data_IF_991659618909
#
_entry.id   IF_991659618909
#
_cell.length_a   1.000
_cell.length_b   1.000
_cell.length_c   1.000
_cell.angle_alpha   90.00
_cell.angle_beta   90.00
_cell.angle_gamma   90.00
#
_symmetry.space_group_name_H-M   'P 1'
#
loop_
_entity.id
_entity.type
_entity.pdbx_description
1 polymer ?
#
# COMPACT_ATOMS: atom_id res chain seq x y z
N UNK A 1 -40.74 -59.77 -12.28
CA UNK A 1 -40.55 -58.45 -12.56
C UNK A 1 -41.63 -59.00 -13.87
N UNK A 2 -43.16 -58.03 -14.32
CA UNK A 2 -43.36 -58.39 -14.97
C UNK A 2 -43.24 -57.67 -16.76
N UNK A 3 -43.81 -58.71 -17.59
CA UNK A 3 -43.37 -58.14 -19.20
C UNK A 3 -43.96 -56.92 -19.39
N UNK A 4 -44.82 -56.30 -19.10
CA UNK A 4 -45.34 -55.34 -18.86
C UNK A 4 -44.33 -53.74 -18.32
N UNK A 5 -44.30 -54.39 -17.11
CA UNK A 5 -43.38 -53.17 -16.71
C UNK A 5 -41.95 -53.49 -17.53
N UNK A 6 -41.67 -54.22 -18.15
CA UNK A 6 -40.49 -54.35 -18.67
C UNK A 6 -40.26 -53.23 -20.12
N UNK A 7 -41.51 -53.36 -20.54
CA UNK A 7 -41.52 -52.33 -22.09
C UNK A 7 -41.82 -51.00 -21.05
N UNK A 8 -42.64 -50.45 -20.14
CA UNK A 8 -42.79 -49.09 -19.62
C UNK A 8 -41.84 -48.74 -19.65
N UNK A 9 -40.35 -49.49 -18.97
CA UNK A 9 -39.37 -49.41 -18.09
C UNK A 9 -38.22 -48.92 -19.67
N UNK A 10 -38.44 -50.03 -20.88
CA UNK A 10 -37.93 -49.13 -22.16
C UNK A 10 -38.31 -48.33 -22.61
N UNK A 11 -39.41 -47.52 -22.67
CA UNK A 11 -40.00 -46.77 -23.26
C UNK A 11 -39.94 -45.48 -22.71
N UNK A 12 -39.73 -45.50 -20.89
CA UNK A 12 -39.11 -44.53 -20.39
C UNK A 12 -37.70 -44.56 -20.89
N UNK A 13 -37.30 -45.39 -21.11
CA UNK A 13 -35.39 -45.47 -21.36
C UNK A 13 -35.76 -44.78 -22.86
N UNK A 14 -36.31 -45.08 -24.09
CA UNK A 14 -36.38 -44.63 -25.08
C UNK A 14 -36.54 -43.19 -25.14
N UNK A 15 -37.54 -42.52 -24.49
CA UNK A 15 -37.80 -41.17 -24.16
C UNK A 15 -36.86 -40.17 -23.83
N UNK A 16 -35.70 -40.91 -22.51
CA UNK A 16 -34.64 -40.35 -22.10
C UNK A 16 -33.78 -40.23 -22.73
N UNK A 17 -33.50 -40.99 -23.71
CA UNK A 17 -32.20 -41.28 -24.74
C UNK A 17 -32.40 -39.70 -25.62
N UNK A 18 -33.76 -40.09 -26.29
CA UNK A 18 -34.37 -39.00 -27.45
C UNK A 18 -33.79 -37.51 -26.62
N UNK A 19 -33.74 -37.13 -25.20
CA UNK A 19 -34.04 -36.34 -24.79
C UNK A 19 -32.65 -35.68 -24.59
N UNK A 20 -31.31 -36.60 -24.19
CA UNK A 20 -30.03 -36.07 -23.92
C UNK A 20 -29.18 -35.76 -25.06
N UNK A 21 -28.45 -34.86 -24.82
CA UNK A 21 -27.24 -34.17 -25.87
C UNK A 21 -25.90 -34.98 -26.41
N UNK A 22 -25.33 -35.02 -26.99
CA UNK A 22 -24.51 -35.34 -27.15
C UNK A 22 -23.62 -34.74 -26.23
N UNK A 23 -22.54 -35.89 -26.12
CA UNK A 23 -20.92 -35.33 -24.99
C UNK A 23 -20.31 -34.63 -25.59
N UNK A 24 -20.03 -35.16 -26.66
CA UNK A 24 -18.95 -34.41 -27.89
C UNK A 24 -19.90 -34.08 -29.71
N UNK A 25 -20.00 -33.18 -29.86
CA UNK A 25 -19.27 -31.18 -28.91
C UNK A 25 -20.08 -30.96 -27.91
N UNK A 26 -21.51 -31.16 -27.57
CA UNK A 26 -22.21 -30.00 -27.20
C UNK A 26 -21.61 -29.83 -25.93
N UNK A 27 -21.50 -30.82 -25.06
CA UNK A 27 -20.82 -31.18 -23.73
C UNK A 27 -19.61 -29.88 -23.26
N UNK A 28 -18.44 -30.43 -24.07
CA UNK A 28 -17.02 -30.13 -24.11
C UNK A 28 -17.16 -28.65 -24.51
N UNK A 29 -18.11 -28.11 -25.35
CA UNK A 29 -17.82 -26.27 -26.25
C UNK A 29 -18.59 -26.17 -24.95
N UNK A 30 -19.26 -26.32 -24.22
CA UNK A 30 -19.97 -25.79 -22.90
C UNK A 30 -19.05 -26.11 -21.90
N UNK A 31 -18.67 -26.73 -21.27
CA UNK A 31 -17.09 -26.62 -20.62
C UNK A 31 -16.04 -26.23 -20.53
N UNK A 32 -15.24 -25.76 -22.06
CA UNK A 32 -14.54 -25.38 -22.46
C UNK A 32 -15.26 -23.70 -22.11
N UNK A 33 -16.28 -23.49 -22.44
CA UNK A 33 -16.75 -22.08 -22.15
C UNK A 33 -16.90 -21.58 -20.88
N UNK A 34 -17.19 -22.28 -20.02
CA UNK A 34 -17.77 -21.88 -18.66
C UNK A 34 -16.20 -22.64 -17.84
N UNK A 35 -15.33 -22.68 -18.34
CA UNK A 35 -14.02 -23.27 -17.67
C UNK A 35 -12.77 -21.81 -18.01
N UNK A 36 -12.87 -21.47 -19.33
CA UNK A 36 -12.59 -20.03 -19.60
C UNK A 36 -13.14 -18.81 -19.41
N UNK A 37 -14.41 -18.68 -18.89
CA UNK A 37 -15.05 -17.27 -17.96
C UNK A 37 -14.47 -17.74 -16.91
N UNK A 38 -14.89 -18.73 -15.89
CA UNK A 38 -14.07 -19.04 -14.48
C UNK A 38 -12.36 -18.41 -14.71
N UNK A 39 -11.58 -19.44 -15.72
CA UNK A 39 -10.09 -18.35 -15.57
C UNK A 39 -10.07 -17.01 -16.13
N UNK A 40 -10.82 -16.46 -16.51
CA UNK A 40 -11.18 -14.54 -16.79
C UNK A 40 -11.41 -13.78 -15.57
N UNK A 41 -12.36 -14.33 -14.86
CA UNK A 41 -13.14 -14.46 -13.60
C UNK A 41 -11.77 -14.08 -12.59
N UNK A 42 -11.08 -15.10 -12.22
CA UNK A 42 -9.33 -15.60 -11.59
C UNK A 42 -8.47 -14.39 -11.83
N UNK A 43 -8.59 -14.43 -13.41
CA UNK A 43 -7.46 -13.25 -13.64
C UNK A 43 -8.01 -12.09 -13.28
N UNK A 44 -9.28 -11.54 -13.26
CA UNK A 44 -9.26 -10.18 -12.98
C UNK A 44 -9.26 -9.79 -12.01
N UNK A 45 -9.76 -10.88 -10.68
CA UNK A 45 -9.57 -10.79 -9.58
C UNK A 45 -8.03 -10.61 -9.20
N UNK A 46 -6.91 -11.20 -9.61
CA UNK A 46 -5.80 -11.28 -9.31
C UNK A 46 -5.14 -10.06 -9.78
N UNK A 47 -5.71 -9.02 -10.85
CA UNK A 47 -4.84 -8.20 -11.27
C UNK A 47 -5.86 -6.86 -10.60
N UNK A 48 -7.72 -7.29 -10.06
CA UNK A 48 -7.52 -5.98 -9.26
C UNK A 48 -7.85 -5.82 -7.76
N UNK A 49 -7.97 -6.89 -7.31
CA UNK A 49 -8.09 -7.03 -5.92
C UNK A 49 -6.58 -7.54 -5.23
N UNK A 50 -5.37 -8.02 -6.21
CA UNK A 50 -4.13 -8.74 -5.50
C UNK A 50 -4.57 -9.72 -4.46
N UNK A 51 -3.03 -10.24 -4.13
CA UNK A 51 -2.95 -11.17 -3.13
C UNK A 51 -2.10 -9.98 -2.27
N UNK A 52 -2.54 -9.53 -0.54
CA UNK A 52 -1.33 -9.37 0.30
C UNK A 52 -0.07 -10.00 0.63
N UNK A 53 0.84 -10.05 0.16
CA UNK A 53 1.82 -10.36 0.41
C UNK A 53 2.28 -10.54 2.03
N UNK A 54 1.95 -11.73 2.89
CA UNK A 54 2.72 -11.69 3.82
C UNK A 54 4.03 -11.79 4.17
N UNK A 55 4.58 -11.06 5.09
CA UNK A 55 6.17 -11.13 5.41
C UNK A 55 6.68 -12.40 5.56
N UNK A 56 7.92 -12.61 5.04
CA UNK A 56 8.53 -13.68 5.14
C UNK A 56 8.56 -14.77 6.75
N UNK A 57 7.99 -15.93 6.81
CA UNK A 57 8.24 -16.64 7.74
C UNK A 57 9.16 -16.44 9.09
N UNK A 58 8.94 -15.84 9.97
CA UNK A 58 9.85 -15.73 10.78
C UNK A 58 10.23 -16.49 12.35
N UNK A 59 10.63 -17.67 12.24
CA UNK A 59 10.34 -18.61 13.41
C UNK A 59 10.68 -17.87 14.50
N UNK A 60 10.94 -16.66 15.37
CA UNK A 60 11.02 -16.25 16.26
C UNK A 60 10.37 -15.17 16.67
N UNK A 61 9.45 -14.79 15.80
CA UNK A 61 8.51 -13.87 16.32
C UNK A 61 7.26 -14.46 16.66
N UNK A 62 6.85 -14.30 17.92
CA UNK A 62 5.98 -14.32 18.95
C UNK A 62 4.69 -13.69 19.00
N UNK A 63 4.60 -12.57 18.05
CA UNK A 63 3.57 -11.28 17.68
C UNK A 63 2.42 -11.35 16.94
N UNK A 64 3.48 -12.44 15.74
CA UNK A 64 2.51 -12.89 14.85
C UNK A 64 1.36 -14.08 15.29
N UNK A 65 0.06 -13.55 14.77
CA UNK A 65 -1.19 -14.16 14.92
C UNK A 65 -1.61 -14.87 13.71
N UNK A 66 -1.27 -16.18 14.17
CA UNK A 66 -1.85 -16.99 12.45
C UNK A 66 -2.86 -17.28 12.44
N UNK A 67 -3.69 -16.61 11.45
CA UNK A 67 -5.16 -16.32 11.05
C UNK A 67 -5.07 -17.17 9.75
N UNK A 68 -6.01 -18.53 10.11
CA UNK A 68 -6.07 -19.22 9.09
C UNK A 68 -7.18 -19.11 7.39
N UNK A 69 -7.24 -19.10 6.31
CA UNK A 69 -7.55 -18.64 5.61
C UNK A 69 -9.20 -18.51 5.61
N UNK A 70 -9.85 -17.99 4.75
CA UNK A 70 -11.31 -17.79 4.81
C UNK A 70 -11.55 -19.09 4.85
N UNK A 71 -11.88 -20.37 4.05
CA UNK A 71 -12.64 -21.21 3.89
C UNK A 71 -12.60 -21.95 5.29
N UNK A 72 -11.15 -21.77 6.10
CA UNK A 72 -11.55 -22.37 7.42
C UNK A 72 -11.76 -21.67 8.67
N UNK A 73 -12.46 -20.36 8.46
CA UNK A 73 -12.55 -19.10 9.89
C UNK A 73 -14.00 -20.24 10.38
N UNK A 74 -14.76 -21.07 10.04
CA UNK A 74 -16.19 -21.46 10.67
C UNK A 74 -14.80 -23.06 11.54
N UNK A 75 -13.93 -23.35 11.40
CA UNK A 75 -13.64 -24.47 11.70
C UNK A 75 -12.40 -23.49 13.00
N UNK A 76 -11.95 -22.35 12.77
CA UNK A 76 -11.21 -21.88 13.51
C UNK A 76 -12.74 -20.96 14.69
N UNK A 77 -13.31 -21.06 14.02
CA UNK A 77 -14.35 -19.81 15.17
C UNK A 77 -14.98 -21.20 16.12
N UNK A 78 -15.10 -22.15 15.55
CA UNK A 78 -15.48 -23.70 16.32
C UNK A 78 -14.67 -23.47 17.51
N UNK A 79 -13.35 -23.57 17.07
CA UNK A 79 -11.99 -24.13 18.07
C UNK A 79 -12.31 -23.34 19.33
N UNK A 80 -12.88 -22.13 19.24
CA UNK A 80 -12.76 -21.09 20.88
C UNK A 80 -14.03 -21.80 21.45
N UNK A 81 -14.35 -22.45 21.18
CA UNK A 81 -15.63 -23.21 22.26
C UNK A 81 -14.68 -24.60 22.93
N UNK A 82 -13.63 -25.23 22.23
CA UNK A 82 -13.20 -26.29 22.52
C UNK A 82 -11.44 -25.63 23.48
N UNK A 83 -11.28 -25.37 24.36
CA UNK A 83 -10.18 -24.95 24.89
C UNK A 83 -9.25 -25.79 25.28
N UNK A 84 -8.02 -26.35 25.51
CA UNK A 84 -7.13 -27.18 25.45
C UNK A 84 -7.06 -28.51 25.36
N UNK A 85 -6.70 -29.41 26.06
CA UNK A 85 -7.14 -30.85 25.68
C UNK A 85 -8.25 -31.27 24.94
N UNK A 86 -8.89 -30.76 25.10
CA UNK A 86 -10.41 -31.14 23.71
C UNK A 86 -9.91 -30.19 22.07
N UNK A 87 -9.18 -29.68 22.29
CA UNK A 87 -8.88 -28.82 21.10
C UNK A 87 -9.38 -30.27 19.76
N UNK A 88 -8.43 -31.07 20.01
CA UNK A 88 -9.03 -32.49 19.06
C UNK A 88 -10.24 -32.89 18.29
N UNK A 89 -11.03 -32.65 19.29
CA UNK A 89 -12.92 -33.15 19.32
C UNK A 89 -13.10 -31.62 17.98
N UNK A 90 -12.83 -30.74 18.45
CA UNK A 90 -13.47 -29.60 17.87
C UNK A 90 -12.94 -29.77 15.95
N UNK A 91 -11.39 -29.97 15.73
CA UNK A 91 -10.68 -30.01 14.95
C UNK A 91 -10.80 -31.72 13.97
N UNK A 92 -10.91 -32.66 14.89
CA UNK A 92 -10.76 -34.26 14.13
C UNK A 92 -11.89 -34.63 14.28
N UNK A 93 -13.28 -34.76 15.17
CA UNK A 93 -13.77 -35.95 15.10
C UNK A 93 -15.21 -35.18 14.82
N UNK A 94 -15.44 -33.91 14.96
CA UNK A 94 -16.40 -33.25 14.59
C UNK A 94 -16.36 -33.11 13.29
N UNK A 95 -15.61 -32.45 12.26
CA UNK A 95 -15.73 -32.61 10.77
C UNK A 95 -15.55 -33.94 10.48
N UNK A 96 -15.18 -34.94 11.28
CA UNK A 96 -14.77 -36.56 11.10
C UNK A 96 -16.41 -37.31 11.09
N UNK A 97 -17.06 -36.74 12.01
CA UNK A 97 -18.47 -37.32 12.28
C UNK A 97 -19.67 -36.66 11.08
N UNK A 98 -19.40 -35.10 10.49
CA UNK A 98 -19.67 -34.73 9.58
C UNK A 98 -19.52 -35.54 8.23
N UNK A 99 -18.23 -36.08 7.90
CA UNK A 99 -18.01 -36.42 6.73
C UNK A 99 -18.27 -37.72 6.86
N UNK A 100 -18.54 -38.65 8.21
CA UNK A 100 -19.19 -39.63 8.22
C UNK A 100 -20.31 -40.11 8.12
N UNK A 101 -21.16 -39.07 8.46
CA UNK A 101 -22.30 -38.42 8.41
C UNK A 101 -22.97 -38.65 6.85
N UNK A 102 -21.96 -37.54 6.03
CA UNK A 102 -22.29 -37.43 4.42
C UNK A 102 -21.74 -38.92 3.70
N UNK A 103 -20.94 -39.78 4.69
CA UNK A 103 -20.88 -41.23 3.47
C UNK A 103 -21.98 -42.04 4.38
N UNK A 104 -22.67 -41.74 5.02
CA UNK A 104 -24.08 -42.75 5.65
C UNK A 104 -25.37 -42.17 5.04
N UNK A 105 -25.16 -41.24 4.74
CA UNK A 105 -25.73 -40.12 4.23
C UNK A 105 -26.66 -41.32 3.22
N UNK A 106 -26.79 -41.89 2.08
CA UNK A 106 -27.17 -42.86 1.18
C UNK A 106 -27.80 -43.97 1.98
N UNK A 107 -27.65 -44.38 3.13
CA UNK A 107 -27.96 -45.81 3.82
C UNK A 107 -29.70 -45.06 4.71
N UNK A 108 -29.14 -44.07 4.92
CA UNK A 108 -30.27 -42.88 5.52
C UNK A 108 -31.34 -42.65 5.30
N UNK A 109 -30.93 -41.67 4.20
CA UNK A 109 -31.74 -40.99 3.20
C UNK A 109 -32.45 -42.15 2.05
N UNK A 110 -33.43 -43.30 2.76
CA UNK A 110 -33.99 -44.44 2.16
C UNK A 110 -35.00 -43.55 0.70
N UNK A 111 -35.25 -42.22 0.55
CA UNK A 111 -36.34 -41.88 -0.45
C UNK A 111 -36.40 -42.70 -2.05
N UNK A 112 -37.30 -43.24 -1.91
CA UNK A 112 -37.41 -43.52 -3.77
C UNK A 112 -37.34 -42.15 -4.94
N UNK A 113 -37.45 -41.30 -4.46
CA UNK A 113 -37.10 -40.14 -5.37
C UNK A 113 -35.52 -39.70 -5.64
N UNK A 114 -34.68 -39.69 -6.65
CA UNK A 114 -33.66 -38.90 -6.69
C UNK A 114 -33.35 -37.63 -6.65
N UNK A 115 -34.28 -37.17 -7.25
CA UNK A 115 -34.67 -35.30 -7.27
C UNK A 115 -34.62 -34.79 -6.80
N UNK A 116 -33.64 -33.65 -6.54
CA UNK A 116 -33.24 -33.12 -4.69
C UNK A 116 -34.70 -32.35 -4.08
N UNK A 117 -35.30 -32.25 -5.36
CA UNK A 117 -36.64 -31.14 -4.33
C UNK A 117 -37.97 -32.09 -3.74
N UNK A 118 -37.45 -33.23 -4.06
CA UNK A 118 -38.05 -34.12 -3.15
C UNK A 118 -37.85 -35.02 -2.05
N UNK A 119 -36.22 -34.45 -1.97
CA UNK A 119 -35.78 -35.41 -0.62
C UNK A 119 -35.20 -34.30 -0.06
N UNK A 120 -36.40 -33.70 0.94
CA UNK A 120 -36.40 -33.31 2.22
C UNK A 120 -35.64 -33.27 3.00
N UNK A 121 -35.40 -34.41 3.20
CA UNK A 121 -34.71 -34.93 4.51
C UNK A 121 -33.49 -34.62 4.17
N UNK A 122 -32.77 -34.98 3.67
CA UNK A 122 -31.61 -34.87 3.45
C UNK A 122 -30.70 -32.77 2.67
N UNK A 123 -31.88 -32.70 1.97
CA UNK A 123 -31.91 -30.97 1.58
C UNK A 123 -31.84 -30.20 2.85
N UNK A 124 -32.72 -30.50 4.22
CA UNK A 124 -32.81 -29.82 4.99
C UNK A 124 -31.42 -30.13 6.16
N UNK A 125 -30.88 -31.19 6.26
CA UNK A 125 -29.76 -31.70 6.84
C UNK A 125 -28.47 -31.07 6.10
N UNK A 126 -28.60 -30.81 5.00
CA UNK A 126 -27.06 -30.46 4.46
C UNK A 126 -27.22 -29.00 4.78
N UNK A 127 -28.45 -28.38 4.52
CA UNK A 127 -28.79 -27.10 4.48
C UNK A 127 -28.50 -26.10 5.59
N UNK A 128 -28.88 -27.06 6.99
CA UNK A 128 -28.72 -26.81 8.34
C UNK A 128 -27.00 -26.44 8.84
N UNK A 129 -26.38 -27.66 7.84
CA UNK A 129 -24.73 -28.24 7.86
C UNK A 129 -24.73 -26.75 7.61
N UNK A 130 -24.40 -26.16 6.02
CA UNK A 130 -24.17 -24.94 5.32
C UNK A 130 -24.68 -24.11 5.91
N UNK A 131 -25.59 -23.38 6.66
CA UNK A 131 -26.05 -22.44 7.45
C UNK A 131 -24.83 -22.54 8.81
N UNK A 132 -24.91 -23.43 9.35
CA UNK A 132 -23.90 -23.47 10.27
C UNK A 132 -22.53 -22.53 10.15
N UNK A 133 -21.47 -23.76 9.04
CA UNK A 133 -20.73 -23.02 8.45
C UNK A 133 -20.53 -21.76 7.99
N UNK A 134 -21.69 -21.04 7.17
CA UNK A 134 -21.39 -19.65 7.08
C UNK A 134 -22.00 -18.83 8.42
N UNK A 135 -22.74 -18.93 9.21
CA UNK A 135 -22.85 -18.41 10.47
C UNK A 135 -21.13 -18.82 11.23
N UNK A 136 -20.88 -19.51 11.57
CA UNK A 136 -19.71 -19.61 12.18
C UNK A 136 -18.36 -18.55 11.28
N UNK A 137 -18.62 -18.33 10.17
CA UNK A 137 -17.32 -18.22 9.13
C UNK A 137 -18.14 -16.32 9.67
N UNK A 138 -18.95 -16.05 9.45
CA UNK A 138 -19.37 -14.90 10.04
C UNK A 138 -18.86 -14.18 11.03
N UNK A 139 -19.17 -15.05 11.95
CA UNK A 139 -19.21 -14.92 13.64
C UNK A 139 -17.67 -14.87 13.44
N UNK A 140 -16.85 -15.74 12.79
CA UNK A 140 -15.54 -15.43 13.47
C UNK A 140 -14.83 -14.28 12.51
N UNK A 141 -15.37 -13.61 11.01
CA UNK A 141 -15.00 -12.25 10.82
C UNK A 141 -15.58 -11.37 11.66
N UNK A 142 -16.52 -11.27 12.39
CA UNK A 142 -17.01 -10.54 13.02
C UNK A 142 -16.26 -10.01 14.65
N UNK A 143 -16.01 -11.86 14.73
CA UNK A 143 -15.47 -11.69 16.69
C UNK A 143 -14.01 -11.35 16.73
N UNK A 144 -13.14 -11.91 15.15
CA UNK A 144 -11.75 -11.47 15.62
C UNK A 144 -11.53 -10.45 15.07
N UNK A 145 -10.54 -9.61 15.70
CA UNK A 145 -10.43 -8.41 15.59
C UNK A 145 -9.41 -7.88 14.25
N UNK A 146 -9.19 -7.27 13.37
CA UNK A 146 -8.66 -6.85 12.22
C UNK A 146 -7.32 -7.29 12.13
N UNK A 147 -6.58 -7.89 12.13
CA UNK A 147 -5.16 -7.57 11.78
C UNK A 147 -4.82 -6.35 11.42
N UNK A 148 -4.33 -5.34 12.67
CA UNK A 148 -3.01 -4.21 11.39
C UNK A 148 -2.33 -4.70 10.95
N UNK A 149 -3.36 -4.74 9.72
CA UNK A 149 -1.98 -4.73 8.19
C UNK A 149 -0.73 -4.01 8.86
N UNK A 150 0.17 -4.98 8.88
CA UNK A 150 1.69 -4.72 9.34
C UNK A 150 2.01 -3.29 8.55
N UNK A 151 1.81 -2.12 9.37
CA UNK A 151 2.42 -1.29 8.12
C UNK A 151 1.95 -0.55 6.84
N UNK A 152 2.75 0.34 5.74
CA UNK A 152 2.11 0.84 4.61
C UNK A 152 2.23 -0.42 4.00
N UNK A 153 1.30 -1.41 3.34
CA UNK A 153 1.50 -2.30 2.14
C UNK A 153 1.88 -1.70 1.21
N UNK A 154 2.95 -1.75 0.78
CA UNK A 154 4.26 -1.76 -0.63
C UNK A 154 4.04 -3.02 -1.43
N UNK A 155 3.04 -3.33 -2.25
CA UNK A 155 2.68 -4.07 -3.37
C UNK A 155 3.11 -4.63 -4.45
N UNK A 156 3.97 -3.78 -4.86
CA UNK A 156 4.56 -3.63 -5.88
C UNK A 156 6.46 -3.26 -5.58
N UNK A 157 7.53 -3.38 -6.61
CA UNK A 157 8.95 -3.41 -6.27
C UNK A 157 9.01 -1.51 -6.45
N UNK A 158 8.52 -1.30 -7.04
CA UNK A 158 8.64 0.33 -6.86
C UNK A 158 8.09 1.51 -5.64
N UNK A 159 6.92 0.78 -5.19
CA UNK A 159 6.44 1.44 -4.09
C UNK A 159 6.99 0.80 -2.83
N UNK A 160 7.99 -0.72 -2.87
CA UNK A 160 8.85 -0.52 -1.91
C UNK A 160 9.89 0.10 -2.15
N UNK A 161 10.51 0.06 -3.00
CA UNK A 161 11.40 1.47 -2.94
C UNK A 161 11.33 2.75 -2.41
N UNK A 162 9.51 3.37 -2.80
CA UNK A 162 9.34 4.59 -2.18
C UNK A 162 8.82 4.65 -0.83
N UNK A 163 8.65 3.41 0.24
CA UNK A 163 8.06 3.34 1.67
C UNK A 163 9.29 3.23 2.11
N UNK A 164 10.33 1.92 1.38
CA UNK A 164 11.51 2.26 2.26
C UNK A 164 12.33 3.57 2.52
N UNK A 165 12.77 4.11 1.18
CA UNK A 165 13.05 5.52 1.31
C UNK A 165 12.55 6.63 2.58
N UNK A 166 11.43 6.14 2.68
CA UNK A 166 10.78 7.38 3.37
C UNK A 166 10.92 6.94 4.83
N UNK A 167 10.76 5.46 5.16
CA UNK A 167 11.32 4.72 6.39
C UNK A 167 12.97 5.09 6.49
N UNK A 168 14.04 5.19 5.55
CA UNK A 168 15.01 5.39 5.77
C UNK A 168 15.26 6.74 6.58
N UNK A 169 14.72 7.58 5.50
CA UNK A 169 14.61 9.43 5.97
C UNK A 169 14.51 9.36 7.56
N UNK A 170 13.25 8.47 7.65
CA UNK A 170 12.78 8.95 9.34
C UNK A 170 13.38 8.16 10.68
N UNK A 171 13.94 7.12 10.11
CA UNK A 171 14.78 6.17 11.09
C UNK A 171 16.25 6.21 10.43
N UNK A 172 16.88 6.04 9.89
CA UNK A 172 18.21 5.84 9.55
C UNK A 172 19.20 7.47 9.37
N UNK A 173 18.68 8.61 8.52
CA UNK A 173 19.27 9.44 8.35
C UNK A 173 20.34 9.76 9.43
N UNK A 174 19.43 9.91 10.67
CA UNK A 174 20.17 11.00 11.43
C UNK A 174 21.51 10.45 11.83
N UNK A 175 21.59 8.99 11.42
CA UNK A 175 22.77 8.73 11.82
C UNK A 175 23.79 7.76 10.45
N UNK A 176 22.82 7.50 9.48
CA UNK A 176 23.89 7.28 8.20
C UNK A 176 24.22 7.73 7.10
N UNK A 177 22.93 9.68 7.50
CA UNK A 177 23.47 10.24 6.39
C UNK A 177 22.04 9.64 4.88
N UNK A 178 22.03 10.94 4.22
CA UNK A 178 20.57 10.56 3.33
C UNK A 178 20.87 9.33 2.30
N UNK A 179 22.58 9.20 1.63
CA UNK A 179 22.63 8.63 0.24
C UNK A 179 23.56 7.33 1.07
N UNK A 180 23.66 7.32 2.83
CA UNK A 180 23.95 5.94 3.58
C UNK A 180 25.29 6.27 3.58
N UNK A 181 25.94 7.39 3.04
CA UNK A 181 27.53 7.94 3.52
C UNK A 181 28.12 8.16 4.63
N UNK A 182 27.23 7.72 5.99
CA UNK A 182 27.97 8.26 7.61
C UNK A 182 28.39 8.99 7.70
N UNK A 183 29.35 9.37 8.65
CA UNK A 183 29.77 10.53 8.95
C UNK A 183 30.09 10.67 10.57
N UNK A 184 30.22 11.96 10.33
CA UNK A 184 30.00 12.53 12.20
C UNK A 184 28.97 12.40 12.56
N UNK A 185 27.69 12.09 13.54
CA UNK A 185 26.72 11.96 14.29
C UNK A 185 26.87 13.45 15.09
N UNK A 186 25.95 13.91 14.95
CA UNK A 186 25.60 15.55 15.53
C UNK A 186 24.89 15.78 16.21
N UNK A 187 23.40 15.27 16.44
CA UNK A 187 22.03 15.55 16.14
C UNK A 187 21.50 14.35 17.39
N UNK A 188 22.29 13.30 17.73
CA UNK A 188 21.77 12.24 18.56
C UNK A 188 22.55 12.07 19.87
N UNK A 189 21.63 12.71 21.13
CA UNK A 189 21.65 12.69 22.59
C UNK A 189 22.58 11.20 22.71
N UNK A 190 23.94 11.54 23.10
CA UNK A 190 24.71 9.80 23.55
C UNK A 190 25.87 9.69 22.40
N UNK A 191 25.77 10.21 21.41
CA UNK A 191 26.49 9.24 19.80
C UNK A 191 27.17 10.38 19.03
N UNK A 192 26.95 11.84 19.82
CA UNK A 192 27.52 12.93 18.68
C UNK A 192 29.28 12.60 19.33
N UNK A 193 29.86 12.97 17.71
CA UNK A 193 31.14 13.01 17.58
C UNK A 193 31.18 11.52 17.50
N UNK A 194 30.58 10.84 17.32
CA UNK A 194 30.93 9.20 16.75
C UNK A 194 31.15 9.48 15.33
N UNK A 195 32.13 8.85 14.68
CA UNK A 195 32.04 8.78 12.93
C UNK A 195 31.75 7.33 12.32
N UNK A 196 30.81 7.12 11.92
CA UNK A 196 30.08 6.04 11.18
C UNK A 196 30.63 5.54 9.83
N UNK A 197 31.32 4.87 9.56
CA UNK A 197 31.55 4.34 8.10
C UNK A 197 30.11 4.23 7.15
N UNK A 198 30.63 4.65 5.95
CA UNK A 198 29.56 4.25 4.93
C UNK A 198 28.98 3.22 5.15
N UNK A 199 27.38 2.94 4.61
CA UNK A 199 27.03 1.93 4.25
C UNK A 199 26.74 1.30 3.04
N UNK A 200 26.44 2.59 1.99
CA UNK A 200 26.54 2.22 0.16
C UNK A 200 27.38 1.91 -0.19
N UNK A 201 28.29 1.84 0.43
CA UNK A 201 29.69 1.18 -0.59
C UNK A 201 29.57 -0.37 -0.74
N UNK A 202 30.36 -0.49 -1.43
CA UNK A 202 30.48 -2.17 -2.52
C UNK A 202 31.08 -3.02 -1.19
N UNK A 203 32.14 -2.89 -0.45
CA UNK A 203 32.26 -3.21 1.38
C UNK A 203 31.57 -3.78 1.74
N UNK A 204 30.31 -3.40 1.95
CA UNK A 204 29.03 -3.32 2.47
C UNK A 204 27.83 -4.22 1.89
N UNK A 205 27.34 -3.58 0.84
CA UNK A 205 26.57 -4.18 -0.19
C UNK A 205 26.63 -5.43 -0.62
N UNK A 206 28.11 -5.71 -1.28
CA UNK A 206 28.53 -6.64 -2.29
C UNK A 206 28.17 -8.22 -1.18
N UNK A 207 29.18 -8.33 -0.36
CA UNK A 207 29.17 -9.12 1.06
C UNK A 207 28.00 -9.64 1.72
N UNK A 208 27.19 -8.61 2.21
CA UNK A 208 25.93 -8.97 2.90
C UNK A 208 24.93 -9.26 2.13
N UNK A 209 24.05 -10.60 2.21
CA UNK A 209 22.73 -10.73 1.80
C UNK A 209 21.88 -9.87 2.45
N UNK A 210 21.05 -9.91 1.87
CA UNK A 210 19.55 -9.49 2.09
C UNK A 210 18.61 -9.68 3.81
N UNK A 211 19.03 -11.10 4.03
CA UNK A 211 18.62 -11.45 4.40
C UNK A 211 19.61 -11.01 5.86
N UNK A 212 21.06 -10.46 5.60
CA UNK A 212 21.91 -10.04 6.66
C UNK A 212 21.54 -8.97 7.15
N UNK A 213 21.20 -8.08 5.76
CA UNK A 213 20.90 -6.59 6.02
C UNK A 213 19.25 -6.44 6.53
N UNK A 214 18.45 -7.01 6.67
CA UNK A 214 17.21 -7.36 7.36
C UNK A 214 17.53 -7.50 8.82
N UNK A 215 18.47 -8.80 8.98
CA UNK A 215 18.79 -9.03 10.52
C UNK A 215 19.99 -7.74 11.11
N UNK A 216 20.34 -7.24 10.63
CA UNK A 216 20.81 -5.97 11.13
C UNK A 216 20.26 -5.26 11.65
N UNK A 217 18.83 -4.75 10.68
CA UNK A 217 18.14 -3.56 11.04
C UNK A 217 17.03 -3.66 12.07
N UNK A 218 17.01 -5.42 12.26
CA UNK A 218 15.66 -5.70 12.71
C UNK A 218 15.82 -5.97 14.08
N UNK A 219 17.27 -6.70 14.56
CA UNK A 219 17.88 -7.01 15.83
C UNK A 219 18.82 -5.51 16.26
N UNK A 220 19.21 -5.14 15.66
CA UNK A 220 20.50 -3.83 15.80
C UNK A 220 21.43 -4.56 15.99
N UNK A 221 22.66 -3.06 16.35
CA UNK A 221 24.29 -3.72 16.35
C UNK A 221 24.14 -2.81 17.77
N UNK A 222 23.63 -3.53 18.97
CA UNK A 222 23.89 -2.85 20.51
C UNK A 222 24.99 -2.11 21.02
N UNK A 223 26.31 -3.27 20.29
CA UNK A 223 27.47 -2.65 20.70
C UNK A 223 28.58 -1.61 19.91
N UNK A 224 27.61 -1.57 18.88
CA UNK A 224 27.73 -0.36 18.08
C UNK A 224 27.15 0.79 17.54
N UNK A 225 26.13 1.17 19.02
CA UNK A 225 25.32 1.91 19.34
C UNK A 225 23.95 2.35 18.09
N UNK A 226 23.91 1.03 17.51
CA UNK A 226 22.63 1.35 16.00
C UNK A 226 21.66 0.23 17.45
N UNK A 227 20.57 0.70 18.19
CA UNK A 227 19.38 0.16 18.35
C UNK A 227 18.79 -0.93 17.06
N UNK A 228 17.76 -2.34 18.01
CA UNK A 228 16.79 -2.51 17.48
C UNK A 228 15.66 -1.79 16.90
N UNK A 229 15.54 -1.95 15.28
CA UNK A 229 14.57 -1.17 14.98
C UNK A 229 13.18 -2.00 14.72
N UNK A 230 12.82 -3.55 15.05
CA UNK A 230 11.77 -4.13 14.40
C UNK A 230 10.79 -4.20 16.03
N UNK A 231 9.83 -4.06 15.66
CA UNK A 231 8.76 -4.01 17.09
C UNK A 231 9.22 -5.77 17.75
N UNK A 232 9.54 -6.67 17.46
CA UNK A 232 9.63 -7.64 18.23
C UNK A 232 11.24 -7.56 18.86
N UNK A 233 11.75 -6.77 19.05
CA UNK A 233 13.15 -6.58 19.42
C UNK A 233 12.98 -4.73 20.53
N UNK A 234 12.10 -4.14 20.48
CA UNK A 234 11.45 -2.79 21.17
C UNK A 234 11.61 -1.61 19.96
N UNK A 235 11.87 -1.69 18.65
CA UNK A 235 11.89 -0.71 18.00
C UNK A 235 10.03 -0.81 17.12
N UNK A 236 10.41 0.34 16.13
CA UNK A 236 8.95 0.83 15.85
C UNK A 236 8.50 0.28 14.05
N UNK A 237 9.70 -0.32 14.10
CA UNK A 237 9.07 -1.11 12.62
C UNK A 237 8.67 -2.37 12.27
N UNK A 238 7.73 -2.57 11.30
CA UNK A 238 7.03 -3.53 10.79
C UNK A 238 8.16 -4.49 10.04
N UNK A 239 8.03 -6.37 10.39
CA UNK A 239 8.80 -6.84 9.39
C UNK A 239 8.66 -6.31 8.13
N UNK A 240 7.86 -6.61 7.46
CA UNK A 240 7.35 -5.76 6.18
C UNK A 240 8.17 -4.37 5.18
N UNK A 241 8.33 -3.53 6.63
CA UNK A 241 9.00 -2.28 6.56
C UNK A 241 10.29 -2.23 6.75
N UNK A 242 10.73 -3.02 7.38
CA UNK A 242 12.33 -3.76 7.29
C UNK A 242 12.43 -4.64 5.98
N UNK A 243 11.51 -4.86 5.63
CA UNK A 243 12.06 -5.55 3.73
C UNK A 243 12.15 -4.31 2.52
N UNK A 244 11.13 -3.32 3.08
CA UNK A 244 11.29 -2.48 2.11
C UNK A 244 12.62 -1.25 2.40
N UNK A 245 13.01 -1.35 3.36
CA UNK A 245 14.10 -0.71 4.12
C UNK A 245 15.31 -1.35 2.94
N UNK A 246 15.58 -3.08 3.17
CA UNK A 246 16.39 -3.28 2.06
C UNK A 246 16.41 -3.28 1.00
N UNK A 247 14.95 -3.15 0.43
CA UNK A 247 14.50 -2.86 -0.82
C UNK A 247 15.27 -2.03 -1.55
N UNK A 248 15.06 -0.78 -0.52
CA UNK A 248 15.41 0.74 -1.12
C UNK A 248 17.09 0.70 -1.31
N UNK A 249 18.03 0.25 0.14
CA UNK A 249 19.11 0.00 0.09
C UNK A 249 20.12 -0.60 -1.17
N UNK A 250 19.21 -1.43 -1.38
CA UNK A 250 19.63 -2.57 -2.41
C UNK A 250 19.64 -2.37 -3.78
N UNK A 251 18.31 -1.37 -4.41
CA UNK A 251 18.07 -1.29 -5.56
C UNK A 251 18.54 0.50 -5.67
N UNK A 252 18.70 1.31 -4.69
CA UNK A 252 19.26 2.63 -4.56
C UNK A 252 20.87 2.79 -4.27
N UNK A 253 22.03 1.60 -4.07
CA UNK A 253 23.26 1.52 -3.55
C UNK A 253 24.38 0.40 -4.14
N UNK A 254 23.62 -1.00 -4.54
CA UNK A 254 23.95 -2.16 -5.50
C UNK A 254 23.74 -1.85 -6.46
N UNK A 255 25.06 -1.19 -7.33
CA UNK A 255 24.57 -1.75 -8.75
C UNK A 255 24.87 -2.74 -9.51
N UNK A 256 24.70 -3.77 -8.77
CA UNK A 256 23.87 -5.11 -9.64
C UNK A 256 23.04 -5.72 -9.42
N UNK A 257 21.97 -4.48 -8.74
CA UNK A 257 20.57 -4.69 -8.56
C UNK A 257 20.17 -3.59 -10.13
N UNK A 258 19.38 -4.96 -11.00
CA UNK A 258 18.87 -4.34 -11.97
C UNK A 258 17.40 -3.69 -11.73
N UNK A 259 17.22 -2.97 -11.83
CA UNK A 259 15.62 -2.69 -12.05
C UNK A 259 14.86 -2.88 -12.73
N UNK A 260 13.51 -3.32 -12.31
CA UNK A 260 12.44 -4.08 -13.05
C UNK A 260 12.30 -3.24 -14.49
N UNK A 261 11.95 -3.44 -15.72
CA UNK A 261 11.40 -2.87 -16.72
C UNK A 261 10.00 -2.12 -16.30
N UNK A 262 9.57 -2.44 -15.77
CA UNK A 262 8.34 -1.87 -15.13
C UNK A 262 8.59 0.03 -14.94
N UNK A 263 8.38 1.07 -14.91
CA UNK A 263 8.45 2.33 -15.20
C UNK A 263 8.73 2.75 -14.02
N UNK A 264 10.20 2.84 -14.20
CA UNK A 264 11.29 3.39 -12.72
C UNK A 264 11.20 4.91 -12.96
N UNK A 265 9.87 5.20 -12.31
CA UNK A 265 9.89 6.59 -12.14
C UNK A 265 9.52 6.93 -10.61
N UNK A 266 9.51 6.09 -9.82
CA UNK A 266 9.01 6.07 -8.33
C UNK A 266 10.56 6.31 -7.48
N UNK A 267 11.22 6.10 -8.02
CA UNK A 267 12.87 5.86 -6.82
C UNK A 267 13.45 6.96 -6.80
N UNK A 268 14.09 7.72 -8.38
CA UNK A 268 14.68 8.12 -8.67
C UNK A 268 14.22 9.73 -8.77
N UNK A 269 15.03 10.70 -8.46
CA UNK A 269 14.56 11.83 -8.59
C UNK A 269 14.18 12.47 -9.63
N UNK A 270 13.46 12.67 -10.84
CA UNK A 270 13.15 12.83 -12.28
C UNK A 270 14.40 13.80 -12.87
N UNK A 271 14.97 13.58 -13.96
CA UNK A 271 15.43 14.25 -14.67
C UNK A 271 15.18 15.74 -15.02
N UNK A 272 14.68 16.63 -15.03
CA UNK A 272 14.27 17.79 -15.31
C UNK A 272 14.46 17.66 -17.09
N UNK A 273 13.74 17.92 -17.91
CA UNK A 273 13.98 18.46 -19.18
C UNK A 273 13.92 19.86 -19.23
N UNK A 274 14.93 20.25 -20.09
CA UNK A 274 15.65 21.23 -20.24
C UNK A 274 14.38 22.76 -19.81
N UNK A 275 13.31 22.33 -20.52
CA UNK A 275 11.96 23.49 -20.28
C UNK A 275 10.93 22.90 -19.87
N UNK A 276 10.85 22.23 -18.71
CA UNK A 276 9.97 21.58 -17.93
C UNK A 276 9.96 22.48 -16.39
N UNK A 277 8.46 22.92 -16.57
CA UNK A 277 7.94 23.14 -15.18
C UNK A 277 7.60 21.94 -14.20
N UNK A 278 8.79 21.95 -13.37
CA UNK A 278 8.53 20.55 -12.17
C UNK A 278 7.05 20.73 -11.74
N UNK A 279 6.47 19.88 -10.87
CA UNK A 279 5.17 19.28 -10.07
C UNK A 279 5.85 18.95 -8.82
N UNK A 280 5.19 19.72 -7.43
CA UNK A 280 5.76 19.08 -6.20
C UNK A 280 5.82 17.58 -6.19
N UNK A 281 4.28 16.82 -6.98
CA UNK A 281 4.14 15.40 -6.71
C UNK A 281 5.26 14.19 -7.30
N UNK A 282 5.76 14.81 -8.59
CA UNK A 282 6.58 14.17 -9.36
C UNK A 282 8.38 14.27 -9.09
N UNK A 283 8.82 15.75 -8.95
CA UNK A 283 9.93 16.46 -9.06
C UNK A 283 10.98 16.55 -7.27
N UNK A 284 9.31 17.28 -6.17
CA UNK A 284 9.98 17.87 -5.31
C UNK A 284 9.93 16.90 -4.27
N UNK A 285 8.45 16.13 -4.01
CA UNK A 285 8.49 15.53 -3.09
C UNK A 285 9.40 14.49 -2.76
N UNK A 286 10.22 13.60 -3.31
CA UNK A 286 10.66 12.63 -3.65
C UNK A 286 12.16 13.36 -2.67
N UNK A 287 12.98 14.90 -3.25
CA UNK A 287 13.93 15.34 -2.58
C UNK A 287 13.45 15.88 -1.10
N UNK A 288 12.32 16.03 -0.81
CA UNK A 288 11.80 16.28 0.09
C UNK A 288 11.46 15.11 1.66
N UNK A 289 10.94 13.87 0.81
CA UNK A 289 10.68 12.83 1.89
C UNK A 289 12.67 12.38 2.03
N UNK A 290 13.38 12.74 0.92
CA UNK A 290 14.77 11.80 1.42
C UNK A 290 15.50 12.64 2.24
N UNK A 291 15.68 13.89 2.15
CA UNK A 291 16.69 15.11 2.73
C UNK A 291 16.02 16.32 3.75
N UNK A 292 14.80 16.09 3.90
CA UNK A 292 14.11 17.45 4.51
C UNK A 292 13.07 16.81 5.85
N UNK A 293 12.33 15.57 5.61
CA UNK A 293 11.28 14.98 6.46
C UNK A 293 12.23 14.46 7.76
N UNK A 294 13.47 14.06 7.58
CA UNK A 294 13.72 13.30 9.13
C UNK A 294 14.15 14.60 9.96
N UNK A 295 14.22 16.05 9.91
CA UNK A 295 13.99 16.39 10.55
C UNK A 295 12.61 17.53 10.78
N UNK A 296 12.15 18.33 9.21
CA UNK A 296 10.59 18.99 9.56
C UNK A 296 9.60 18.01 9.24
N UNK A 297 9.41 17.03 10.48
CA UNK A 297 8.03 16.37 11.22
C UNK A 297 7.76 16.83 12.32
N UNK A 298 6.39 16.40 12.78
CA UNK A 298 5.98 16.77 14.26
C UNK A 298 7.11 16.33 15.15
N UNK A 299 7.18 16.65 16.23
CA UNK A 299 7.43 16.60 17.31
C UNK A 299 9.68 17.08 17.54
N UNK A 300 9.94 17.33 15.64
CA UNK A 300 11.11 17.82 16.06
C UNK A 300 11.43 19.59 15.87
N UNK A 301 12.63 19.89 16.71
CA UNK A 301 12.86 21.37 16.74
C UNK A 301 13.32 22.18 15.95
N UNK A 302 12.28 22.07 14.33
CA UNK A 302 12.13 22.92 13.10
C UNK A 302 11.36 23.85 13.20
N UNK A 303 11.09 25.15 13.99
CA UNK A 303 10.10 26.26 14.31
C UNK A 303 8.84 25.84 13.86
N UNK A 304 8.11 24.63 13.70
CA UNK A 304 6.68 23.74 13.79
C UNK A 304 6.65 23.69 12.16
N UNK A 305 7.57 23.76 11.32
CA UNK A 305 7.58 24.06 9.81
C UNK A 305 7.81 22.17 9.22
N UNK A 306 6.48 21.49 8.86
CA UNK A 306 6.66 20.38 8.75
C UNK A 306 5.95 20.51 6.76
N UNK A 307 7.13 18.71 6.07
CA UNK A 307 6.99 19.01 5.01
C UNK A 307 6.71 17.57 4.93
N UNK A 308 5.68 16.97 5.33
CA UNK A 308 5.00 15.67 5.15
C UNK A 308 3.73 15.66 4.17
N UNK A 309 3.20 17.03 3.48
CA UNK A 309 2.85 16.99 1.97
C UNK A 309 2.66 18.49 1.55
N UNK A 310 2.03 18.89 0.55
CA UNK A 310 2.08 19.93 -0.32
C UNK A 310 1.53 20.74 0.62
N UNK A 311 0.29 20.61 1.48
CA UNK A 311 -0.48 21.68 1.85
C UNK A 311 0.71 22.27 2.74
N UNK A 312 1.49 21.32 3.64
CA UNK A 312 2.62 21.56 4.79
C UNK A 312 3.63 22.45 4.45
N UNK A 313 4.25 21.91 3.24
CA UNK A 313 5.53 22.83 2.76
C UNK A 313 5.06 24.05 2.55
N UNK A 314 3.84 24.21 2.01
CA UNK A 314 3.30 25.79 1.77
C UNK A 314 2.90 26.76 2.24
N UNK A 315 2.55 25.90 3.78
CA UNK A 315 1.76 27.20 5.00
C UNK A 315 1.73 26.63 6.44
N UNK A 316 2.69 25.85 6.36
CA UNK A 316 3.37 25.06 7.68
C UNK A 316 4.07 26.26 8.56
N UNK A 317 4.67 26.09 9.43
CA UNK A 317 5.56 26.86 10.12
C UNK A 317 5.44 28.05 11.08
N UNK A 318 6.05 28.89 11.51
CA UNK A 318 6.25 29.67 12.54
C UNK A 318 6.38 31.00 11.70
N UNK A 319 7.35 31.03 10.50
CA UNK A 319 7.39 31.80 9.46
C UNK A 319 6.50 31.76 8.30
N UNK A 320 5.78 30.87 8.36
CA UNK A 320 5.00 30.82 6.85
C UNK A 320 4.54 31.77 6.36
N UNK A 321 4.57 32.97 4.87
CA UNK A 321 4.61 31.48 4.03
C UNK A 321 6.17 31.28 3.86
N UNK A 322 6.92 30.07 3.88
CA UNK A 322 7.80 29.14 3.66
C UNK A 322 8.50 29.54 2.11
N UNK A 323 6.87 29.21 1.07
CA UNK A 323 7.07 29.11 -0.40
C UNK A 323 6.18 30.17 -0.88
N UNK A 324 6.64 31.56 -1.49
CA UNK A 324 6.04 32.38 -2.26
C UNK A 324 6.05 31.77 -3.60
N UNK A 325 4.69 31.61 -4.55
CA UNK A 325 5.23 31.01 -5.96
C UNK A 325 5.64 32.10 -6.73
N UNK A 326 6.10 32.19 -7.73
CA UNK A 326 6.68 33.07 -8.56
C UNK A 326 7.97 33.73 -7.65
N UNK A 327 8.42 33.70 -6.09
CA UNK A 327 9.25 34.64 -5.86
C UNK A 327 10.21 33.76 -5.63
N UNK A 328 11.47 34.25 -6.08
CA UNK A 328 13.09 33.70 -5.76
C UNK A 328 13.27 34.18 -4.29
N UNK A 329 12.90 34.84 -3.85
CA UNK A 329 13.10 34.91 -2.18
C UNK A 329 12.47 34.44 -1.30
N UNK A 330 11.43 33.73 -1.42
CA UNK A 330 11.07 32.39 -0.83
C UNK A 330 11.86 32.06 0.42
N UNK A 331 11.44 31.78 1.45
CA UNK A 331 12.09 31.33 2.74
C UNK A 331 12.70 30.08 2.68
N UNK A 332 12.43 29.39 2.10
CA UNK A 332 12.64 27.83 1.49
C UNK A 332 14.36 28.10 0.64
N UNK A 333 14.19 28.76 -0.47
CA UNK A 333 15.00 29.12 -1.35
C UNK A 333 16.23 29.86 -0.89
N UNK A 334 15.91 30.77 -0.12
CA UNK A 334 17.15 31.54 0.93
C UNK A 334 17.96 30.37 1.50
N UNK A 335 17.40 29.43 2.41
CA UNK A 335 17.28 28.46 3.48
C UNK A 335 17.83 27.27 2.79
N UNK A 336 18.29 26.93 1.26
CA UNK A 336 18.41 25.78 0.89
C UNK A 336 19.89 26.30 0.64
N UNK A 337 19.80 27.78 -0.36
CA UNK A 337 21.58 28.17 -0.09
C UNK A 337 22.16 29.12 1.08
N UNK A 338 21.80 28.58 2.24
CA UNK A 338 22.39 29.21 3.01
C UNK A 338 22.64 30.29 3.71
N UNK A 339 21.49 31.24 3.42
CA UNK A 339 21.61 32.54 3.31
C UNK A 339 21.46 32.76 4.61
N UNK A 340 21.86 33.66 5.70
CA UNK A 340 21.59 34.14 6.74
C UNK A 340 20.45 34.98 6.91
N UNK A 341 19.12 34.01 7.80
CA UNK A 341 18.18 35.35 7.24
C UNK A 341 18.00 35.49 9.42
N UNK A 342 17.48 36.74 9.11
CA UNK A 342 16.97 36.93 10.89
C UNK A 342 15.67 35.85 11.30
N UNK A 343 15.32 35.54 12.22
CA UNK A 343 14.78 34.27 12.65
C UNK A 343 14.78 32.80 12.37
N UNK A 344 15.64 32.38 11.61
CA UNK A 344 15.82 31.27 10.80
C UNK A 344 17.19 31.07 11.58
N UNK A 345 17.16 29.97 12.83
CA UNK A 345 17.83 29.22 13.09
C UNK A 345 18.83 28.35 11.91
N UNK A 346 20.26 27.63 12.66
CA UNK A 346 20.61 27.18 11.80
C UNK A 346 19.83 25.55 11.50
N UNK A 347 19.52 25.45 9.69
CA UNK A 347 19.17 24.20 9.55
C UNK A 347 20.29 22.61 9.29
N UNK A 348 19.81 21.57 10.32
CA UNK A 348 20.70 20.81 9.89
C UNK A 348 20.16 20.12 8.32
N UNK A 349 20.79 19.01 8.01
CA UNK A 349 21.78 18.85 7.71
C UNK A 349 22.83 20.09 7.74
N UNK A 350 23.85 19.80 7.86
CA UNK A 350 25.32 20.98 7.60
C UNK A 350 26.07 20.61 6.15
N UNK A 351 25.85 19.75 5.91
CA UNK A 351 26.20 19.30 4.41
C UNK A 351 25.20 19.89 3.22
N UNK A 352 25.47 20.97 2.31
CA UNK A 352 24.57 21.48 1.32
C UNK A 352 24.12 20.60 0.24
N UNK A 353 23.02 20.57 -0.35
CA UNK A 353 22.01 19.31 -1.22
C UNK A 353 22.94 19.93 -2.73
N UNK A 354 23.02 18.99 -3.52
CA UNK A 354 23.55 19.12 -4.72
C UNK A 354 22.61 20.10 -5.92
N UNK A 355 23.43 20.78 -6.08
CA UNK A 355 23.14 22.32 -7.29
C UNK A 355 22.19 21.81 -7.94
N UNK A 356 22.16 20.38 -8.56
CA UNK A 356 21.22 19.63 -9.53
C UNK A 356 19.82 19.73 -8.62
N UNK A 357 19.67 19.00 -7.24
CA UNK A 357 18.31 19.26 -6.73
C UNK A 357 17.82 20.42 -6.02
N UNK A 358 18.84 21.45 -5.99
CA UNK A 358 18.28 23.33 -5.66
C UNK A 358 17.72 23.87 -7.10
N UNK A 359 18.07 23.49 -7.61
CA UNK A 359 17.53 23.93 -9.21
C UNK A 359 16.27 23.57 -10.02
N UNK A 360 15.89 22.14 -9.55
CA UNK A 360 14.90 21.31 -9.09
C UNK A 360 13.51 22.62 -8.53
N UNK A 361 14.09 22.77 -6.84
CA UNK A 361 13.45 23.94 -6.05
C UNK A 361 12.99 25.34 -6.83
N UNK A 362 14.30 25.64 -7.12
CA UNK A 362 14.41 26.96 -7.93
C UNK A 362 13.16 27.07 -9.33
N UNK A 363 13.17 26.33 -9.83
CA UNK A 363 12.22 26.01 -11.53
C UNK A 363 11.09 25.63 -10.67
N UNK A 364 10.32 25.02 -9.53
CA UNK A 364 9.08 24.83 -8.82
C UNK A 364 8.79 25.98 -8.93
N UNK A 365 9.52 26.86 -7.63
CA UNK A 365 9.13 27.60 -7.40
C UNK A 365 9.01 29.20 -8.05
N UNK A 366 9.94 29.10 -8.94
CA UNK A 366 9.69 30.57 -10.30
C UNK A 366 8.50 29.82 -10.97
N UNK A 367 7.88 28.14 -11.61
CA UNK A 367 6.80 27.73 -12.29
C UNK A 367 5.49 28.06 -11.52
N UNK A 368 5.66 28.82 -10.31
CA UNK A 368 4.41 28.56 -9.79
C UNK A 368 3.69 27.32 -8.62
N UNK A 369 4.91 27.16 -7.79
CA UNK A 369 4.70 25.91 -7.21
C UNK A 369 3.72 24.94 -7.00
N UNK A 370 3.75 24.73 -8.29
CA UNK A 370 2.16 23.68 -9.16
C UNK A 370 2.17 22.93 -7.96
N UNK A 371 0.98 21.79 -7.40
CA UNK A 371 1.40 20.78 -7.39
C UNK A 371 1.19 19.42 -7.58
N UNK A 372 0.30 19.44 -9.34
CA UNK A 372 0.44 18.25 -10.01
C UNK A 372 0.74 18.14 -11.08
N UNK A 373 1.52 16.46 -11.52
CA UNK A 373 1.62 16.71 -12.84
C UNK A 373 1.04 17.18 -14.05
N UNK A 374 -0.34 17.09 -14.14
CA UNK A 374 -1.10 17.93 -14.76
C UNK A 374 -0.94 19.33 -14.48
N UNK A 375 -0.77 20.22 -13.65
CA UNK A 375 -0.66 21.44 -13.84
C UNK A 375 0.68 21.89 -13.95
N UNK A 376 1.84 21.23 -13.74
CA UNK A 376 3.35 21.36 -14.46
C UNK A 376 3.64 20.82 -16.10
N UNK A 377 2.70 19.90 -16.86
CA UNK A 377 2.42 19.72 -17.48
C UNK A 377 1.96 20.93 -18.75
N UNK A 378 0.56 21.66 -17.77
CA UNK A 378 -0.30 22.66 -18.40
C UNK A 378 0.93 24.13 -18.82
N UNK A 379 1.49 24.24 -17.43
CA UNK A 379 2.37 25.33 -17.15
C UNK A 379 3.64 24.83 -18.16
N UNK A 380 4.45 24.19 -18.65
CA UNK A 380 5.86 23.60 -19.27
C UNK A 380 4.99 23.89 -21.19
N UNK A 381 3.75 23.52 -20.72
CA UNK A 381 2.91 23.82 -22.88
C UNK A 381 2.92 25.23 -22.91
N UNK A 382 2.55 25.92 -22.35
CA UNK A 382 2.27 27.52 -22.03
C UNK A 382 3.78 28.08 -22.01
N UNK A 383 4.72 27.88 -21.53
CA UNK A 383 5.63 28.30 -21.62
C UNK A 383 6.80 27.86 -22.62
N UNK A 384 6.11 26.67 -23.32
CA UNK A 384 6.69 26.31 -25.18
C UNK A 384 6.26 27.33 -26.45
N UNK A 385 4.42 27.72 -26.24
CA UNK A 385 3.67 28.29 -26.63
C UNK A 385 3.87 29.70 -26.82
N UNK A 386 4.37 30.23 -27.22
CA UNK A 386 4.48 32.05 -27.26
C UNK A 386 3.31 32.75 -27.17
N UNK A 387 2.44 32.61 -26.36
CA UNK A 387 1.23 33.23 -26.50
C UNK A 387 0.62 33.76 -25.09
N UNK A 388 0.68 34.86 -24.46
CA UNK A 388 0.47 35.48 -23.31
C UNK A 388 -1.07 35.36 -23.46
N UNK A 389 -1.52 34.15 -22.15
CA UNK A 389 -3.17 34.05 -21.20
C UNK A 389 -2.50 34.99 -19.91
N UNK A 390 -3.19 35.86 -20.03
CA UNK A 390 -3.23 36.62 -18.99
C UNK A 390 -4.33 35.64 -17.07
N UNK A 391 -2.91 35.51 -16.77
CA UNK A 391 -3.71 34.67 -15.26
C UNK A 391 -4.43 35.89 -14.20
N UNK A 392 -5.50 35.90 -14.58
CA UNK A 392 -5.83 36.89 -13.81
C UNK A 392 -7.07 36.05 -12.86
N UNK A 393 -6.70 35.39 -11.82
CA UNK A 393 -7.43 35.09 -11.08
C UNK A 393 -7.51 35.56 -9.69
N UNK A 394 -8.01 37.07 -9.38
CA UNK A 394 -8.17 37.57 -8.12
C UNK A 394 -9.16 36.79 -6.85
N UNK A 395 -8.32 36.01 -6.11
CA UNK A 395 -9.22 35.59 -4.88
C UNK A 395 -9.59 36.28 -3.84
N UNK A 396 -10.88 36.74 -4.32
CA UNK A 396 -11.50 37.69 -3.56
C UNK A 396 -11.91 36.90 -1.78
N UNK A 397 -10.84 37.33 -0.79
CA UNK A 397 -11.38 36.76 0.57
C UNK A 397 -11.90 37.84 1.01
N UNK A 398 -13.37 37.79 0.77
CA UNK A 398 -14.37 39.08 1.63
C UNK A 398 -14.63 37.94 2.66
N UNK A 399 -14.06 38.34 4.33
CA UNK A 399 -14.29 37.56 5.34
C UNK A 399 -13.61 38.36 6.57
N UNK A 400 -14.10 38.88 7.87
CA UNK A 400 -13.50 39.46 8.72
C UNK A 400 -13.16 37.92 9.56
N UNK A 401 -11.54 38.01 9.97
CA UNK A 401 -11.27 37.09 10.54
C UNK A 401 -12.21 37.21 12.00
N UNK A 402 -12.41 36.47 12.65
CA UNK A 402 -12.83 36.33 14.21
C UNK A 402 -12.46 34.85 14.63
N UNK A 403 -11.15 34.97 15.64
CA UNK A 403 -10.54 33.79 16.28
C UNK A 403 -11.45 33.05 16.62
N UNK A 404 -11.54 31.70 16.16
CA UNK A 404 -12.07 30.31 17.12
C UNK A 404 -13.43 29.59 16.63
N UNK A 405 -13.50 30.05 15.32
CA UNK A 405 -14.37 29.13 14.91
C UNK A 405 -14.20 28.05 13.48
N UNK A 406 -14.41 26.62 13.84
CA UNK A 406 -14.51 25.61 12.57
C UNK A 406 -14.93 26.32 11.08
N UNK A 407 -14.21 26.10 9.90
CA UNK A 407 -14.81 26.71 8.64
C UNK A 407 -15.39 24.92 8.45
N UNK A 408 -16.62 24.69 7.84
CA UNK A 408 -17.08 23.94 7.12
C UNK A 408 -17.51 24.45 5.07
N UNK A 409 -16.65 24.12 4.27
CA UNK A 409 -16.17 24.25 2.88
C UNK A 409 -17.55 23.93 2.28
N UNK A 410 -18.33 24.91 1.72
CA UNK A 410 -19.52 24.34 0.61
C UNK A 410 -19.20 24.55 -0.62
N UNK A 411 -19.16 23.83 -1.31
CA UNK A 411 -18.67 23.93 -2.65
C UNK A 411 -19.82 24.36 -3.67
N UNK A 412 -19.91 25.25 -4.49
CA UNK A 412 -21.02 25.92 -5.46
C UNK A 412 -21.02 25.30 -6.89
N UNK A 413 -22.36 24.07 -6.82
CA UNK A 413 -22.41 23.57 -7.97
C UNK A 413 -22.26 24.44 -9.15
N UNK A 414 -21.92 24.20 -10.49
CA UNK A 414 -21.81 24.95 -11.32
C UNK A 414 -22.53 24.58 -12.64
N UNK A 415 -23.46 25.56 -12.94
CA UNK A 415 -24.19 25.74 -13.96
C UNK A 415 -24.03 26.09 -15.51
N UNK A 416 -24.02 25.39 -16.38
CA UNK A 416 -23.52 25.72 -18.02
C UNK A 416 -24.54 26.34 -18.54
N UNK A 417 -24.73 27.54 -18.32
CA UNK A 417 -25.55 28.30 -19.92
C UNK A 417 -25.20 28.25 -21.07
N UNK A 418 -25.90 27.67 -21.56
CA UNK A 418 -25.41 27.78 -23.20
C UNK A 418 -26.30 28.92 -24.24
N UNK A 419 -25.67 30.01 -24.88
CA UNK A 419 -25.96 30.77 -25.42
C UNK A 419 -27.42 30.75 -27.01
N UNK A 420 -28.08 31.56 -26.71
CA UNK A 420 -29.06 31.43 -28.05
C UNK A 420 -29.59 32.53 -28.00
N UNK A 421 -29.03 33.34 -29.66
CA UNK A 421 -29.05 34.30 -30.14
C UNK A 421 -30.58 34.45 -30.73
N UNK A 422 -31.13 35.92 -30.75
CA UNK A 422 -32.31 36.27 -31.22
C UNK A 422 -32.92 36.88 -32.50
N UNK A 423 -33.35 35.78 -33.02
CA UNK A 423 -33.82 36.91 -34.17
C UNK A 423 -35.50 36.25 -34.83
N UNK A 424 -36.65 36.86 -35.18
CA UNK A 424 -36.75 38.43 -35.41
C UNK A 424 -38.20 38.61 -34.22
#
# INVERSE_FOLDING_TARGET
>A
MNEEQKKGILEKYKQAKQKGVKFYPDIIYKDILISFALFIVLVIMAIFIGVVNEPKANPSDTAYVPRPEWYFLFLFEMLKYFPGEIEWIGTAIIPGLAVLALFLLPFFDRNPNRHWSKRKFAITFMTVIVLGMVGLTILAAATTPEQEEEGVIANTMSEQIVVGEELYSIHCVECHGPEGEGGEIKGVEGLEGVILDPINTEDVMYPFTDETLYNIIDMGQPNLGMPPFSTQFGGELSPAEIEYLVTFMRYTWDDRAELPEEPVAAAAIPTLAPNEVPSYEVHVAPIIKRYCISCHRPGKKNNNYTMGSYEEVMTSGDNAPNVIPGDMTSILLRTLHREEMENIGPMPPSKALKPELIAIFERWVAGGALNTAAEAAAATAAGAGGTTVPITATLTITGTIVPGSTITPTIPLATSEATQQPTP
#
